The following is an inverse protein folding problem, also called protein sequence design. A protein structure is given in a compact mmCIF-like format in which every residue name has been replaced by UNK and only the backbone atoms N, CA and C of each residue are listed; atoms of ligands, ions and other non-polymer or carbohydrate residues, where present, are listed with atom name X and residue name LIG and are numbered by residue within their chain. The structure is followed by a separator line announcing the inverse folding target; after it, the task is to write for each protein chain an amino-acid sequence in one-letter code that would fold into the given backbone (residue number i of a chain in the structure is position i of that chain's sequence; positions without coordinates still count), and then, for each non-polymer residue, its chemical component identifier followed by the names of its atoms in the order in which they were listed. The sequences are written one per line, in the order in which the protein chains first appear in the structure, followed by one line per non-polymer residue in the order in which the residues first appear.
data_IF_883617608348
#
_entry.id   IF_883617608348
#
_cell.length_a   1.000
_cell.length_b   1.000
_cell.length_c   1.000
_cell.angle_alpha   90.00
_cell.angle_beta   90.00
_cell.angle_gamma   90.00
#
_symmetry.space_group_name_H-M   'P 1'
#
loop_
_entity.id
_entity.type
_entity.pdbx_description
1 polymer ?
#
# COMPACT_ATOMS: atom_id res chain seq x y z
N UNK A 1 15.70 -18.61 27.65
CA UNK A 1 14.96 -17.26 27.07
C UNK A 1 15.64 -16.50 25.70
N UNK A 2 15.26 -16.67 24.86
CA UNK A 2 15.86 -16.66 23.47
C UNK A 2 15.04 -15.27 22.78
N UNK A 3 16.01 -14.00 22.66
CA UNK A 3 15.48 -13.06 22.26
C UNK A 3 15.53 -13.33 20.91
N UNK A 4 14.20 -13.50 20.06
CA UNK A 4 14.34 -13.25 18.59
C UNK A 4 14.34 -12.02 18.51
N UNK A 5 15.79 -11.90 17.87
CA UNK A 5 16.25 -10.21 17.22
C UNK A 5 14.85 -10.39 15.70
N UNK A 6 14.22 -9.77 16.21
CA UNK A 6 13.49 -8.76 14.46
C UNK A 6 14.46 -8.29 14.10
N UNK A 7 14.98 -8.83 13.28
CA UNK A 7 15.50 -8.05 11.89
C UNK A 7 14.26 -6.98 11.79
N UNK A 8 15.13 -5.89 12.13
CA UNK A 8 15.00 -4.54 11.47
C UNK A 8 14.32 -5.04 10.16
N UNK A 9 13.30 -4.98 9.75
CA UNK A 9 12.98 -4.52 8.62
C UNK A 9 13.35 -3.19 7.60
N UNK A 10 14.25 -3.24 7.20
CA UNK A 10 14.88 -1.74 6.51
C UNK A 10 14.27 -2.04 5.31
N UNK A 11 13.68 -0.82 5.17
CA UNK A 11 13.20 -0.75 3.67
C UNK A 11 13.76 -0.71 2.76
N UNK A 12 14.18 -2.04 2.03
CA UNK A 12 15.34 -1.36 0.91
C UNK A 12 15.06 -0.38 -0.31
N UNK A 13 14.95 1.10 0.09
CA UNK A 13 14.49 2.04 -0.32
C UNK A 13 12.59 2.63 0.21
N UNK A 14 12.57 3.44 0.41
CA UNK A 14 11.42 4.04 0.91
C UNK A 14 10.45 4.80 -0.67
N UNK A 15 9.70 4.29 -0.60
CA UNK A 15 9.31 4.95 -1.96
C UNK A 15 8.78 6.32 -1.97
N UNK A 16 8.35 6.76 -0.93
CA UNK A 16 8.81 8.70 -0.72
C UNK A 16 9.68 9.05 -1.29
N UNK A 17 10.98 8.13 -1.00
CA UNK A 17 12.00 8.48 -1.01
C UNK A 17 12.61 8.14 -3.29
N UNK A 18 11.93 7.48 -3.81
CA UNK A 18 12.26 6.83 -4.60
C UNK A 18 11.44 7.79 -5.51
N UNK A 19 10.49 8.70 -5.21
CA UNK A 19 9.39 9.12 -5.77
C UNK A 19 10.16 10.72 -5.69
N UNK A 20 11.28 11.31 -4.54
CA UNK A 20 11.64 12.13 -4.61
C UNK A 20 13.18 12.44 -5.06
N UNK A 21 13.62 11.39 -5.72
CA UNK A 21 15.24 10.93 -6.30
C UNK A 21 14.22 10.97 -7.85
N UNK A 22 12.96 10.29 -8.20
CA UNK A 22 12.69 10.30 -9.56
C UNK A 22 12.44 12.00 -10.20
N UNK A 23 11.73 12.83 -9.02
CA UNK A 23 11.17 14.19 -9.41
C UNK A 23 12.44 14.94 -9.57
N UNK A 24 13.22 14.77 -8.79
CA UNK A 24 14.52 15.34 -8.87
C UNK A 24 15.44 15.28 -10.26
N UNK A 25 15.62 13.73 -11.20
CA UNK A 25 16.34 13.19 -12.00
C UNK A 25 15.54 13.80 -13.32
N UNK A 26 13.99 14.33 -13.08
CA UNK A 26 13.16 14.31 -14.08
C UNK A 26 13.35 16.11 -14.59
N UNK A 27 13.36 16.81 -13.38
CA UNK A 27 14.04 18.22 -12.96
C UNK A 27 15.64 18.56 -13.73
N UNK A 28 16.41 17.23 -13.16
CA UNK A 28 17.50 17.95 -14.13
C UNK A 28 17.32 17.68 -15.36
N UNK A 29 16.97 16.42 -15.86
CA UNK A 29 16.82 16.39 -17.49
C UNK A 29 15.91 17.20 -17.99
N UNK A 30 14.96 18.02 -17.16
CA UNK A 30 14.61 19.22 -18.00
C UNK A 30 15.23 20.74 -18.09
N UNK A 31 15.88 20.74 -17.29
CA UNK A 31 16.58 21.85 -17.50
C UNK A 31 18.47 21.92 -17.87
N UNK A 32 18.25 20.34 -18.31
CA UNK A 32 19.81 20.24 -19.03
C UNK A 32 19.79 19.56 -20.63
N UNK A 33 18.82 20.38 -21.88
CA UNK A 33 18.48 19.38 -22.91
C UNK A 33 19.39 18.43 -23.70
N UNK A 34 20.79 18.40 -23.31
CA UNK A 34 21.70 17.69 -24.12
C UNK A 34 22.17 17.03 -23.22
N UNK A 35 21.81 16.10 -21.94
CA UNK A 35 21.46 15.32 -21.08
C UNK A 35 20.29 14.77 -22.21
N UNK A 36 19.25 14.81 -22.19
CA UNK A 36 18.45 14.12 -22.79
C UNK A 36 18.80 13.75 -23.76
N UNK A 37 19.53 14.45 -24.85
CA UNK A 37 19.86 14.05 -26.41
C UNK A 37 20.58 13.08 -26.15
N UNK A 38 21.79 13.36 -25.41
CA UNK A 38 22.80 12.53 -25.55
C UNK A 38 22.32 10.67 -24.68
N UNK A 39 21.86 10.85 -23.66
CA UNK A 39 20.84 9.48 -23.15
C UNK A 39 19.47 8.82 -24.78
N UNK A 40 19.43 9.91 -24.71
CA UNK A 40 18.39 9.28 -26.06
C UNK A 40 19.42 9.25 -27.52
N UNK A 41 20.05 9.15 -27.44
CA UNK A 41 21.23 8.70 -28.89
C UNK A 41 21.69 7.86 -28.68
N UNK A 42 21.64 6.71 -27.32
CA UNK A 42 22.32 5.38 -27.45
C UNK A 42 20.99 4.56 -27.06
N UNK A 43 20.91 2.96 -27.25
CA UNK A 43 19.91 2.31 -26.72
C UNK A 43 20.12 1.93 -24.97
N UNK A 44 20.86 2.24 -24.61
CA UNK A 44 21.39 2.38 -23.17
C UNK A 44 20.18 3.38 -22.35
N UNK A 45 20.50 4.92 -22.84
CA UNK A 45 20.34 5.64 -22.14
C UNK A 45 18.96 5.98 -22.39
N UNK A 46 18.09 5.03 -23.43
CA UNK A 46 16.79 5.10 -23.93
C UNK A 46 16.02 3.87 -22.66
N UNK A 47 16.99 2.73 -22.74
CA UNK A 47 17.04 2.13 -21.36
C UNK A 47 16.52 2.64 -20.25
N UNK A 48 17.29 3.28 -20.00
CA UNK A 48 17.27 4.32 -18.68
C UNK A 48 15.80 5.42 -18.26
N UNK A 49 15.81 6.20 -19.21
CA UNK A 49 14.49 6.95 -19.67
C UNK A 49 13.78 6.32 -19.26
N UNK A 50 13.43 5.20 -20.03
CA UNK A 50 12.08 4.09 -19.43
C UNK A 50 11.73 3.42 -18.61
N UNK A 51 12.98 3.31 -17.74
CA UNK A 51 13.54 2.43 -16.58
C UNK A 51 12.49 3.50 -15.55
N UNK A 52 13.20 5.20 -15.66
CA UNK A 52 12.98 6.14 -15.36
C UNK A 52 11.24 6.65 -15.08
N UNK A 53 10.58 6.22 -16.14
CA UNK A 53 9.13 6.69 -16.39
C UNK A 53 8.21 5.40 -15.55
N UNK A 54 8.88 4.26 -15.45
CA UNK A 54 8.18 2.99 -14.98
C UNK A 54 8.29 3.54 -13.12
N UNK A 55 8.99 4.83 -12.61
CA UNK A 55 9.39 4.18 -11.26
C UNK A 55 7.82 4.87 -10.24
N UNK A 56 7.09 6.38 -11.27
CA UNK A 56 5.98 6.60 -10.61
C UNK A 56 4.94 5.46 -10.78
N UNK A 57 4.75 4.71 -11.34
CA UNK A 57 3.78 3.63 -11.07
C UNK A 57 4.21 2.44 -10.38
N UNK A 58 5.25 2.16 -10.13
CA UNK A 58 5.84 1.23 -9.45
C UNK A 58 5.54 1.40 -7.92
N UNK A 59 5.39 3.06 -7.87
CA UNK A 59 5.48 3.34 -6.84
C UNK A 59 3.82 3.74 -5.92
N UNK A 60 3.10 4.07 -6.61
CA UNK A 60 1.91 3.58 -6.90
C UNK A 60 1.37 2.29 -6.42
N UNK A 61 1.99 1.35 -7.31
CA UNK A 61 1.19 0.01 -6.85
C UNK A 61 2.16 -0.25 -5.26
N UNK A 62 2.90 0.11 -5.50
CA UNK A 62 3.73 -0.27 -3.78
C UNK A 62 2.79 0.23 -2.87
N UNK A 63 2.35 1.60 -2.83
CA UNK A 63 1.44 2.24 -1.82
C UNK A 63 0.52 1.19 -1.57
N UNK A 64 -0.35 1.01 -2.69
CA UNK A 64 -1.79 0.27 -3.44
C UNK A 64 -1.55 -0.95 -2.32
N UNK A 65 -0.45 -1.92 -2.61
CA UNK A 65 -0.54 -3.02 -2.13
C UNK A 65 0.05 -2.93 -0.68
N UNK A 66 0.66 -2.00 -0.01
CA UNK A 66 0.66 -1.95 1.81
C UNK A 66 -0.68 -1.28 1.76
N UNK A 67 -1.56 -0.74 1.18
CA UNK A 67 -2.90 -0.23 1.76
C UNK A 67 -3.36 -1.44 1.75
N UNK A 68 -3.49 -2.79 0.51
CA UNK A 68 -4.21 -3.64 0.81
C UNK A 68 -3.84 -4.77 1.96
N UNK A 69 -2.65 -5.02 1.94
CA UNK A 69 -2.23 -5.84 2.84
C UNK A 69 -2.21 -5.24 4.20
N UNK A 70 -2.08 -3.73 4.63
CA UNK A 70 -2.79 -3.40 6.01
C UNK A 70 -3.92 -3.58 6.61
N UNK A 71 -4.77 -3.60 5.16
CA UNK A 71 -6.48 -3.32 5.71
C UNK A 71 -6.89 -5.29 5.34
N UNK A 72 -6.24 -6.27 4.80
CA UNK A 72 -6.29 -7.87 5.14
C UNK A 72 -6.26 -8.12 6.22
N UNK A 73 -5.07 -7.39 6.82
CA UNK A 73 -4.48 -7.71 7.90
C UNK A 73 -5.08 -7.25 9.17
N UNK A 74 -6.14 -6.15 9.27
CA UNK A 74 -6.62 -5.51 10.12
C UNK A 74 -8.20 -6.29 10.26
N UNK A 75 -8.88 -6.61 8.78
CA UNK A 75 -10.15 -7.47 8.87
C UNK A 75 -9.45 -8.78 9.74
N UNK A 76 -8.65 -9.27 9.42
CA UNK A 76 -8.62 -10.81 9.75
C UNK A 76 -8.23 -10.59 11.15
N UNK A 77 -7.81 -9.60 11.86
CA UNK A 77 -7.57 -9.34 13.24
C UNK A 77 -8.97 -8.94 13.64
N UNK A 78 -9.80 -7.93 13.25
CA UNK A 78 -10.94 -8.19 14.07
C UNK A 78 -12.04 -9.65 13.56
N UNK A 79 -12.19 -10.18 12.07
CA UNK A 79 -12.64 -11.44 12.66
C UNK A 79 -12.38 -12.41 13.78
N UNK A 80 -10.76 -12.36 14.34
CA UNK A 80 -10.55 -13.57 15.11
C UNK A 80 -10.77 -12.77 16.29
N UNK A 81 -10.90 -11.16 16.95
CA UNK A 81 -11.64 -10.86 18.18
C UNK A 81 -13.26 -10.95 18.05
N UNK A 82 -13.66 -10.88 16.72
CA UNK A 82 -15.40 -11.52 17.35
C UNK A 82 -15.74 -12.99 17.23
N UNK A 83 -14.46 -13.83 17.33
CA UNK A 83 -14.86 -14.86 17.13
C UNK A 83 -14.12 -15.95 18.85
N UNK A 84 -13.54 -14.86 19.10
CA UNK A 84 -12.85 -14.92 20.67
C UNK A 84 -14.60 -14.61 21.24
N UNK A 85 -14.95 -13.29 21.02
CA UNK A 85 -16.06 -12.91 21.74
C UNK A 85 -17.53 -13.32 21.45
N UNK A 86 -17.07 -14.09 20.40
CA UNK A 86 -18.35 -15.61 20.26
C UNK A 86 -18.51 -16.50 21.28
N UNK A 87 -16.87 -16.98 21.33
CA UNK A 87 -16.85 -17.96 22.47
C UNK A 87 -16.72 -17.50 23.91
N UNK A 88 -16.32 -16.34 24.30
CA UNK A 88 -16.91 -16.10 25.74
C UNK A 88 -18.31 -15.65 25.47
N UNK A 89 -19.06 -15.03 24.75
CA UNK A 89 -20.51 -14.82 24.80
C UNK A 89 -21.37 -16.50 25.18
N UNK A 90 -20.72 -17.07 24.72
CA UNK A 90 -21.10 -18.70 24.62
C UNK A 90 -20.94 -19.27 25.97
N UNK A 91 -19.58 -19.18 26.70
CA UNK A 91 -19.37 -19.70 27.79
C UNK A 91 -20.22 -18.84 28.90
N UNK A 92 -20.83 -17.41 28.80
CA UNK A 92 -21.26 -16.89 29.98
C UNK A 92 -22.90 -16.57 29.75
N UNK A 93 -23.09 -17.85 28.41
CA UNK A 93 -25.03 -17.79 28.33
C UNK A 93 -26.12 -16.71 27.46
N UNK A 94 -24.48 -15.95 27.28
CA UNK A 94 -25.31 -14.95 26.38
C UNK A 94 -26.48 -15.52 25.41
N UNK A 95 -27.48 -14.70 25.14
CA UNK A 95 -28.74 -15.64 24.55
C UNK A 95 -28.17 -15.89 22.66
N UNK A 96 -27.07 -14.65 22.21
CA UNK A 96 -27.00 -14.95 20.75
C UNK A 96 -25.27 -14.27 20.61
N UNK A 97 -25.10 -15.76 21.13
CA UNK A 97 -23.49 -15.36 21.50
C UNK A 97 -22.49 -15.18 19.71
N UNK A 98 -23.46 -15.75 18.71
CA UNK A 98 -23.18 -15.49 17.47
C UNK A 98 -23.86 -14.05 16.27
N UNK A 99 -24.23 -13.09 17.21
CA UNK A 99 -24.16 -11.65 17.02
C UNK A 99 -23.17 -11.16 16.41
N UNK A 100 -21.84 -11.11 17.37
CA UNK A 100 -20.47 -10.56 17.15
C UNK A 100 -20.13 -11.08 15.95
N UNK A 101 -19.48 -12.45 15.30
CA UNK A 101 -19.25 -12.89 14.80
C UNK A 101 -20.28 -12.53 12.73
N UNK A 102 -21.68 -12.58 12.90
CA UNK A 102 -22.34 -11.70 12.01
C UNK A 102 -22.17 -10.64 11.72
N UNK A 103 -21.91 -9.61 12.68
CA UNK A 103 -22.00 -8.34 12.78
C UNK A 103 -20.58 -7.89 11.98
N UNK A 104 -19.63 -8.67 12.65
CA UNK A 104 -18.18 -8.55 11.65
C UNK A 104 -18.53 -8.94 10.21
N UNK A 105 -18.90 -10.08 10.09
CA UNK A 105 -19.25 -10.57 8.47
C UNK A 105 -19.80 -9.38 7.57
N UNK A 106 -20.89 -8.66 8.39
CA UNK A 106 -21.54 -8.13 7.75
C UNK A 106 -20.97 -7.03 7.20
N UNK A 107 -20.28 -6.14 8.22
CA UNK A 107 -19.00 -4.73 8.27
C UNK A 107 -18.47 -5.24 7.00
N UNK A 108 -18.02 -6.41 6.84
CA UNK A 108 -16.77 -6.68 5.31
C UNK A 108 -17.77 -6.88 4.26
N UNK A 109 -18.55 -7.05 4.32
CA UNK A 109 -19.77 -7.12 2.63
C UNK A 109 -19.11 -5.81 2.08
N UNK A 110 -19.71 -4.66 2.57
CA UNK A 110 -19.86 -3.44 2.58
C UNK A 110 -18.44 -2.47 1.98
N UNK A 111 -17.01 -2.95 2.44
CA UNK A 111 -16.28 -2.67 2.78
C UNK A 111 -14.87 -2.54 1.36
N UNK A 112 -15.42 -2.61 0.23
CA UNK A 112 -14.28 -3.44 -0.75
C UNK A 112 -12.99 -2.62 -0.80
N UNK A 113 -11.83 -2.57 -0.12
CA UNK A 113 -10.70 -1.88 -0.20
C UNK A 113 -10.35 -1.33 -2.01
N UNK A 114 -10.55 -2.32 -2.75
CA UNK A 114 -10.31 -1.75 -4.46
C UNK A 114 -11.27 -0.97 -4.54
N UNK A 115 -12.63 -0.33 -4.06
CA UNK A 115 -13.21 0.51 -4.55
C UNK A 115 -13.13 2.11 -3.64
N UNK A 116 -12.38 1.75 -2.80
CA UNK A 116 -11.97 3.38 -1.79
C UNK A 116 -10.40 3.49 -2.41
N UNK A 117 -9.62 2.89 -2.67
CA UNK A 117 -8.18 3.83 -3.15
C UNK A 117 -8.26 4.60 -4.47
N UNK A 118 -9.76 4.42 -5.19
CA UNK A 118 -9.73 5.39 -6.51
C UNK A 118 -10.68 6.25 -6.22
N UNK A 119 -11.22 6.58 -4.95
CA UNK A 119 -11.77 7.74 -4.62
C UNK A 119 -10.74 9.02 -3.77
N UNK A 120 -10.10 8.70 -3.73
CA UNK A 120 -8.70 9.28 -3.22
C UNK A 120 -8.18 10.24 -3.96
N UNK A 121 -7.98 9.52 -4.97
CA UNK A 121 -6.97 10.41 -6.35
C UNK A 121 -7.99 11.08 -6.78
N UNK A 122 -9.21 11.27 -6.85
CA UNK A 122 -10.37 12.48 -7.48
C UNK A 122 -10.27 13.34 -6.58
N UNK A 123 -10.22 13.46 -5.23
CA UNK A 123 -10.30 14.69 -4.10
C UNK A 123 -9.47 15.20 -4.36
N UNK A 124 -7.95 14.90 -4.49
CA UNK A 124 -6.59 15.82 -4.60
C UNK A 124 -6.88 17.62 -5.86
N UNK A 125 -7.74 16.92 -6.99
CA UNK A 125 -7.87 17.93 -7.92
C UNK A 125 -8.76 19.23 -8.28
N UNK A 126 -8.75 19.81 -6.55
CA UNK A 126 -9.56 21.12 -7.06
C UNK A 126 -8.80 22.46 -6.54
N UNK A 127 -8.40 23.09 -7.28
CA UNK A 127 -7.85 24.63 -7.21
C UNK A 127 -8.15 25.22 -5.74
#
# INVERSE_FOLDING_TARGET
MVITKTTSHDPLIDPQEARRHHLNTVRLLATRPLLLTLLGGTATGRAILRALGYIPALCDEADRLRFLLTWVRLDHANLIAAGRATLAAANEGEHDPLYYLRDELSDHTGDDPRTHHNRQADEGGSL
#
